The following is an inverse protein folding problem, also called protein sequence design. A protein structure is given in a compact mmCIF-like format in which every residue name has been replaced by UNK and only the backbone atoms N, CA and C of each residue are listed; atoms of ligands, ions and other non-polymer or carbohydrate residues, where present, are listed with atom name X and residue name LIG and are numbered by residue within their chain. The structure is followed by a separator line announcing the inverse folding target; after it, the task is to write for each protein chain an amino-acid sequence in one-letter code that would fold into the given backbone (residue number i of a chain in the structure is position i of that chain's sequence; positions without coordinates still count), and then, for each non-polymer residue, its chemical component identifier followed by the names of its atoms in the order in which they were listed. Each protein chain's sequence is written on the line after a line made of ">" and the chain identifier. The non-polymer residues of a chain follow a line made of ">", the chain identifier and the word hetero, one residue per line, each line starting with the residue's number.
data_IF_920799217889
#
_entry.id   IF_920799217889
#
_cell.length_a   1.000
_cell.length_b   1.000
_cell.length_c   1.000
_cell.angle_alpha   90.00
_cell.angle_beta   90.00
_cell.angle_gamma   90.00
#
_symmetry.space_group_name_H-M   'P 1'
#
loop_
_entity.id
_entity.type
_entity.pdbx_description
1 polymer ?
#
# COMPACT_ATOMS: atom_id res chain seq x y z
N UNK A 1 5.01 -14.20 15.39
CA UNK A 1 4.50 -12.71 15.86
C UNK A 1 3.89 -12.28 14.30
N UNK A 2 5.21 -11.86 13.34
CA UNK A 2 4.94 -11.61 11.78
C UNK A 2 4.58 -12.37 11.03
N UNK A 3 4.51 -13.56 11.09
CA UNK A 3 4.24 -14.62 10.20
C UNK A 3 2.93 -14.88 10.48
N UNK A 4 2.41 -14.80 11.77
CA UNK A 4 0.70 -15.27 12.02
C UNK A 4 0.23 -13.80 11.37
N UNK A 5 0.67 -12.64 11.52
CA UNK A 5 0.20 -11.40 10.79
C UNK A 5 -0.40 -11.65 9.42
N UNK A 6 1.07 -12.02 8.93
CA UNK A 6 1.00 -12.64 7.37
C UNK A 6 -0.05 -13.30 6.95
N UNK A 7 0.11 -14.32 7.60
CA UNK A 7 -1.14 -15.54 7.27
C UNK A 7 -2.29 -15.27 7.17
N UNK A 8 -3.06 -14.67 8.65
CA UNK A 8 -4.07 -13.62 8.79
C UNK A 8 -4.11 -12.67 7.64
N UNK A 9 -3.65 -11.97 7.20
CA UNK A 9 -4.00 -11.00 6.56
C UNK A 9 -4.22 -11.65 4.51
N UNK A 10 -3.29 -12.60 4.85
CA UNK A 10 -3.47 -13.18 3.56
C UNK A 10 -4.65 -14.13 3.57
N UNK A 11 -5.44 -14.47 4.42
CA UNK A 11 -6.05 -15.46 4.88
C UNK A 11 -7.70 -15.03 3.30
N UNK A 12 -7.52 -16.50 2.94
CA UNK A 12 -8.74 -16.48 2.13
C UNK A 12 -8.54 -16.16 0.52
N UNK A 13 -7.39 -15.50 0.38
CA UNK A 13 -6.45 -15.42 -1.36
C UNK A 13 -6.22 -16.54 -1.63
N UNK A 14 -6.06 -16.99 -2.91
CA UNK A 14 -5.51 -18.18 -3.65
C UNK A 14 -3.87 -18.62 -3.62
N UNK A 15 -4.25 -19.92 -3.05
CA UNK A 15 -2.68 -20.63 -2.41
C UNK A 15 -1.43 -20.39 -3.14
N UNK A 16 -1.71 -20.64 -4.05
CA UNK A 16 -0.78 -20.89 -5.16
C UNK A 16 -0.36 -19.14 -5.26
N UNK A 17 -0.93 -18.29 -5.54
CA UNK A 17 -0.25 -17.02 -5.80
C UNK A 17 0.10 -16.26 -4.24
N UNK A 18 -0.50 -16.37 -2.64
CA UNK A 18 0.17 -16.29 -1.80
C UNK A 18 1.66 -17.10 -2.09
N UNK A 19 1.93 -18.11 -2.11
CA UNK A 19 2.97 -19.40 -2.23
C UNK A 19 4.07 -18.28 -3.49
N UNK A 20 3.45 -17.78 -4.16
CA UNK A 20 4.65 -16.97 -5.37
C UNK A 20 4.65 -15.61 -4.14
N UNK A 21 4.06 -14.84 -3.82
CA UNK A 21 3.82 -13.79 -3.00
C UNK A 21 5.30 -13.66 -1.73
N UNK A 22 5.19 -14.91 -1.41
CA UNK A 22 6.12 -14.95 -0.40
C UNK A 22 7.60 -15.42 -1.23
N UNK A 23 7.60 -16.04 -1.86
CA UNK A 23 8.76 -15.83 -2.74
C UNK A 23 9.01 -14.79 -3.21
N UNK A 24 8.44 -13.96 -3.67
CA UNK A 24 9.27 -12.67 -4.28
C UNK A 24 9.67 -11.81 -3.13
N UNK A 25 8.75 -11.84 -2.23
CA UNK A 25 9.11 -11.00 -0.70
C UNK A 25 10.27 -11.61 0.00
N UNK A 26 10.68 -12.37 -0.65
CA UNK A 26 12.68 -13.07 0.41
C UNK A 26 13.23 -12.62 -0.46
N UNK A 27 13.29 -12.00 -1.72
CA UNK A 27 14.10 -11.73 -2.78
C UNK A 27 15.15 -10.73 -2.11
N UNK A 28 14.20 -9.28 -1.79
CA UNK A 28 14.83 -8.36 -0.42
C UNK A 28 14.18 -7.39 0.46
N UNK A 29 14.91 -6.64 1.33
CA UNK A 29 13.46 -5.93 2.10
C UNK A 29 12.76 -4.99 1.21
N UNK A 30 13.03 -4.68 0.27
CA UNK A 30 12.05 -3.79 -0.85
C UNK A 30 10.61 -4.15 -1.23
N UNK A 31 11.00 -5.69 -1.46
CA UNK A 31 9.95 -6.67 -1.71
C UNK A 31 9.31 -6.99 -0.99
N UNK A 32 9.78 -7.41 0.30
CA UNK A 32 9.32 -7.17 1.69
C UNK A 32 7.91 -6.53 2.09
N UNK A 33 8.80 -4.95 2.31
CA UNK A 33 7.59 -4.07 2.34
C UNK A 33 6.70 -3.41 1.35
N UNK A 34 7.06 -3.68 0.41
CA UNK A 34 6.05 -3.74 -0.76
C UNK A 34 4.63 -5.00 -0.71
N UNK A 35 5.44 -5.95 -0.71
CA UNK A 35 4.27 -6.92 -0.56
C UNK A 35 3.47 -7.18 1.37
N UNK A 36 3.66 -5.89 1.73
CA UNK A 36 3.18 -5.89 3.38
C UNK A 36 2.73 -4.64 3.20
N UNK A 37 2.22 -3.76 2.99
CA UNK A 37 1.71 -2.59 3.05
C UNK A 37 0.60 -2.56 4.42
N UNK A 38 -0.09 -3.52 5.04
CA UNK A 38 -1.05 -3.29 6.42
C UNK A 38 0.15 -3.47 7.38
N UNK A 39 1.34 -3.61 7.20
CA UNK A 39 2.25 -3.67 8.33
C UNK A 39 2.77 -2.47 8.78
N UNK A 40 2.92 -1.61 7.48
CA UNK A 40 3.02 -0.12 7.59
C UNK A 40 2.36 0.59 8.53
N UNK A 41 0.49 0.49 7.68
CA UNK A 41 -0.13 1.00 8.76
C UNK A 41 -0.47 0.49 9.98
N UNK A 42 -0.41 -0.81 10.39
CA UNK A 42 -0.41 -1.29 11.60
C UNK A 42 0.30 -0.24 12.82
N UNK A 43 1.59 -0.20 12.14
CA UNK A 43 2.68 0.87 12.66
C UNK A 43 2.18 1.86 12.89
N UNK A 44 2.17 2.47 12.06
CA UNK A 44 1.71 4.20 11.93
C UNK A 44 0.39 4.92 12.43
N UNK A 45 -0.53 3.78 13.03
CA UNK A 45 -1.64 3.97 13.71
C UNK A 45 -1.06 3.81 15.16
N UNK A 46 -0.13 3.01 15.41
CA UNK A 46 0.44 3.31 16.62
C UNK A 46 1.12 3.87 17.32
N UNK A 47 1.98 5.06 16.42
CA UNK A 47 2.38 6.30 16.70
C UNK A 47 1.66 7.11 17.65
N UNK A 48 1.64 7.60 18.86
CA UNK A 48 1.40 8.41 19.56
C UNK A 48 1.51 9.91 19.06
N UNK A 49 0.68 10.89 18.91
CA UNK A 49 0.86 12.14 18.88
C UNK A 49 1.69 12.57 17.81
N UNK A 50 0.38 11.67 16.54
CA UNK A 50 0.88 12.36 15.36
C UNK A 50 0.50 13.75 14.69
N UNK A 51 0.73 14.90 13.80
CA UNK A 51 0.48 15.79 13.43
C UNK A 51 -1.39 15.37 13.27
N UNK A 52 -2.60 16.47 13.23
CA UNK A 52 -3.63 16.17 13.11
C UNK A 52 -3.22 16.40 11.28
N UNK A 53 -4.13 15.89 10.28
CA UNK A 53 -5.11 15.86 9.09
C UNK A 53 -6.29 15.71 9.20
N UNK A 54 -6.72 16.32 7.77
CA UNK A 54 -8.32 16.24 7.53
C UNK A 54 -8.23 14.78 7.46
N UNK A 55 -9.11 14.08 7.08
CA UNK A 55 -9.62 12.69 6.59
C UNK A 55 -9.89 12.70 5.34
N UNK A 56 -9.25 12.13 4.29
CA UNK A 56 -9.81 11.95 2.87
C UNK A 56 -9.87 10.82 2.17
N UNK A 57 -10.28 10.33 1.06
CA UNK A 57 -9.94 9.13 0.28
C UNK A 57 -8.22 9.16 0.06
N UNK A 58 -7.59 8.41 0.55
CA UNK A 58 -6.15 7.81 0.17
C UNK A 58 -6.35 6.65 -0.61
N UNK A 59 -5.31 5.95 -1.32
CA UNK A 59 -4.91 5.36 -2.47
C UNK A 59 -4.36 4.03 -1.32
N UNK A 60 -4.04 4.34 -0.06
CA UNK A 60 -3.35 3.31 0.53
C UNK A 60 -2.15 2.43 0.30
N UNK A 61 -2.02 1.80 -1.05
CA UNK A 61 -0.56 1.84 -1.36
C UNK A 61 0.20 2.64 -1.82
N UNK A 62 0.19 4.06 -1.79
CA UNK A 62 1.05 4.79 -2.28
C UNK A 62 2.88 5.02 -2.66
N UNK A 63 2.91 4.41 -3.62
CA UNK A 63 4.43 4.46 -4.28
C UNK A 63 4.61 5.20 -5.61
N UNK A 64 5.50 5.19 -6.07
CA UNK A 64 6.15 5.81 -7.10
C UNK A 64 5.83 5.05 -8.62
N UNK A 65 5.62 3.23 -8.52
CA UNK A 65 5.24 2.99 -9.67
C UNK A 65 3.27 2.96 -9.38
N UNK A 66 3.31 3.41 -8.40
CA UNK A 66 1.25 3.54 -9.18
C UNK A 66 1.06 4.64 -9.42
N UNK A 67 2.10 5.31 -9.83
CA UNK A 67 1.92 6.86 -10.90
C UNK A 67 2.43 6.41 -12.25
N UNK A 68 0.93 6.85 -12.86
CA UNK A 68 1.15 6.15 -14.75
C UNK A 68 0.79 7.67 -15.43
N UNK A 69 0.90 7.22 -16.91
CA UNK A 69 0.42 8.00 -17.57
C UNK A 69 -0.74 6.74 -18.46
N UNK A 70 -1.95 7.56 -18.43
CA UNK A 70 -3.18 6.93 -18.94
C UNK A 70 -4.06 7.55 -20.21
N UNK A 71 -3.95 6.59 -20.83
CA UNK A 71 -4.99 7.31 -22.15
C UNK A 71 -6.45 7.08 -21.85
N UNK A 72 -7.10 8.63 -21.92
CA UNK A 72 -8.39 8.66 -22.29
C UNK A 72 -9.39 8.42 -23.37
N UNK A 73 -10.41 7.85 -23.27
CA UNK A 73 -11.19 7.86 -24.78
C UNK A 73 -11.48 9.00 -25.25
N UNK A 74 -11.23 10.45 -24.66
CA UNK A 74 -10.74 10.98 -25.50
C UNK A 74 -9.71 11.61 -26.24
N UNK A 75 -9.01 10.55 -26.71
CA UNK A 75 -7.66 10.48 -26.97
C UNK A 75 -6.18 11.35 -26.08
N UNK A 76 -6.58 11.92 -24.93
CA UNK A 76 -5.76 12.79 -23.74
C UNK A 76 -4.63 11.85 -23.00
N UNK A 77 -3.71 12.08 -22.69
CA UNK A 77 -2.55 11.60 -22.01
C UNK A 77 -2.92 12.68 -20.47
N UNK A 78 -3.40 11.42 -18.84
CA UNK A 78 -3.22 11.92 -18.04
C UNK A 78 -2.81 11.02 -17.21
N UNK A 79 -1.97 11.97 -16.47
CA UNK A 79 -0.76 11.87 -15.42
C UNK A 79 -1.85 11.27 -13.73
N UNK A 80 -1.94 10.19 -13.78
CA UNK A 80 -3.10 9.84 -12.35
C UNK A 80 -1.97 8.80 -12.01
N UNK A 81 -3.31 8.52 -10.42
CA UNK A 81 -2.53 7.47 -9.76
C UNK A 81 -3.77 6.15 -10.34
N UNK A 82 -2.73 4.78 -9.86
CA UNK A 82 -3.82 3.73 -10.49
C UNK A 82 -4.15 2.76 -8.87
N UNK A 83 -4.37 1.50 -8.83
CA UNK A 83 -4.21 0.99 -8.19
C UNK A 83 -4.90 0.89 -6.51
N UNK A 84 -6.28 0.93 -6.18
CA UNK A 84 -7.11 1.47 -5.38
C UNK A 84 -7.44 0.62 -4.43
N UNK A 85 -6.95 -0.78 -4.41
CA UNK A 85 -7.31 -1.80 -3.79
C UNK A 85 -7.20 -1.83 -1.99
N UNK A 86 -6.29 -0.83 -1.85
CA UNK A 86 -5.65 -0.57 -0.47
C UNK A 86 -6.54 0.72 -0.06
N UNK A 87 -7.54 1.27 -1.03
CA UNK A 87 -8.22 2.52 -0.63
C UNK A 87 -8.96 2.89 0.56
N UNK A 88 -8.98 3.92 1.08
CA UNK A 88 -9.49 4.04 2.77
C UNK A 88 -9.74 5.55 3.03
N UNK A 89 -10.85 6.21 3.53
CA UNK A 89 -10.81 7.17 4.40
C UNK A 89 -10.34 7.13 5.32
N UNK A 90 -8.80 7.86 5.17
CA UNK A 90 -7.46 8.75 6.38
C UNK A 90 -7.04 9.78 6.68
N UNK A 91 -6.37 10.28 7.50
CA UNK A 91 -5.78 11.36 7.48
C UNK A 91 -4.78 11.26 6.60
N UNK A 92 -5.20 12.69 5.70
CA UNK A 92 -3.96 13.26 4.60
C UNK A 92 -2.93 12.54 4.72
N UNK A 93 -2.02 13.09 6.02
CA UNK A 93 -0.63 12.93 6.33
C UNK A 93 -0.25 11.63 6.24
N UNK A 94 -1.10 10.57 6.52
CA UNK A 94 -0.82 8.94 6.39
C UNK A 94 -0.08 8.90 4.85
N UNK A 95 -0.79 9.38 3.72
CA UNK A 95 -0.72 9.03 2.35
C UNK A 95 0.82 9.75 2.30
N UNK A 96 1.07 10.76 2.59
CA UNK A 96 2.10 11.68 2.26
C UNK A 96 3.12 10.81 2.68
N UNK A 97 3.12 10.08 4.27
CA UNK A 97 3.99 9.56 4.92
C UNK A 97 4.43 8.26 4.31
N UNK A 98 3.46 7.57 3.91
CA UNK A 98 3.47 6.40 2.96
C UNK A 98 4.39 6.74 1.93
N UNK A 99 4.19 7.80 1.19
CA UNK A 99 5.32 8.05 -0.41
C UNK A 99 6.51 8.62 -0.17
N UNK A 100 7.11 9.01 1.57
CA UNK A 100 8.03 9.12 1.57
C UNK A 100 9.05 7.72 2.69
N UNK A 101 8.50 7.15 2.92
CA UNK A 101 8.64 5.89 3.33
C UNK A 101 8.86 4.47 2.39
N UNK A 102 10.04 4.01 2.53
CA UNK A 102 10.41 2.95 1.49
C UNK A 102 10.36 2.10 2.10
#
# INVERSE_FOLDING_TARGET
>A
MLNQQLINFNKGRLPEMIQLKYEVMTENAFRFFRGTCHLFYERLAAIKKFPLSPLVWICGDLHLENFGSFKGSNKLVYFDLNDFDEGILAPALWEVIRLVAP
#
